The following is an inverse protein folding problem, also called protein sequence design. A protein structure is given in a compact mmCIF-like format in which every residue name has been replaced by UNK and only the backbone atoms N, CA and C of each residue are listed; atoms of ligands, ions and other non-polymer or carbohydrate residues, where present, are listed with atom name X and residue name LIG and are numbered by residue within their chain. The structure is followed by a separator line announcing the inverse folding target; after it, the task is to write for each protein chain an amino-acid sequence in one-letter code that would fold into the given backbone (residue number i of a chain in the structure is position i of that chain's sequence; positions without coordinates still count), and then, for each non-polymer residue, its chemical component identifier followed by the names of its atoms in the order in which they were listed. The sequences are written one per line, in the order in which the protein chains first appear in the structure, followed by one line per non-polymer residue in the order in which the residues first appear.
data_IF_426514884936
#
_entry.id   IF_426514884936
#
_cell.length_a   1.000
_cell.length_b   1.000
_cell.length_c   1.000
_cell.angle_alpha   90.00
_cell.angle_beta   90.00
_cell.angle_gamma   90.00
#
_symmetry.space_group_name_H-M   'P 1'
#
loop_
_entity.id
_entity.type
_entity.pdbx_description
1 polymer ?
#
# COMPACT_ATOMS: atom_id res chain seq x y z
N UNK A 1 -7.44 12.78 23.00
CA UNK A 1 -6.72 11.59 22.41
C UNK A 1 -6.46 11.86 20.96
N UNK A 2 -4.84 11.90 20.59
CA UNK A 2 -4.04 11.42 19.54
C UNK A 2 -4.26 10.85 18.28
N UNK A 3 -5.18 10.94 16.81
CA UNK A 3 -5.28 10.17 16.17
C UNK A 3 -3.96 9.81 15.26
N UNK A 4 -3.92 9.24 14.79
CA UNK A 4 -2.52 8.44 14.17
C UNK A 4 -2.84 8.45 12.27
N UNK A 5 -2.01 8.81 11.70
CA UNK A 5 -1.95 9.28 10.14
C UNK A 5 -3.03 8.17 9.40
N UNK A 6 -3.58 7.20 9.67
CA UNK A 6 -4.66 6.23 9.82
C UNK A 6 -5.78 6.59 9.61
N UNK A 7 -5.62 7.38 10.68
CA UNK A 7 -7.21 8.04 11.00
C UNK A 7 -7.82 9.40 10.72
N UNK A 8 -6.86 9.78 10.30
CA UNK A 8 -6.90 11.37 9.56
C UNK A 8 -7.66 11.15 8.29
N UNK A 9 -8.09 12.30 8.36
CA UNK A 9 -8.70 12.17 6.52
C UNK A 9 -7.72 12.88 5.51
N UNK A 10 -7.23 12.07 4.63
CA UNK A 10 -5.84 12.28 3.83
C UNK A 10 -6.38 13.45 2.80
N UNK A 11 -7.44 14.17 2.71
CA UNK A 11 -7.95 15.01 2.14
C UNK A 11 -6.96 16.68 2.47
N UNK A 12 -6.79 16.45 3.83
CA UNK A 12 -6.12 17.27 4.53
C UNK A 12 -4.37 17.75 4.29
N UNK A 13 -3.71 16.38 3.75
CA UNK A 13 -2.27 16.41 3.50
C UNK A 13 -2.05 16.73 2.13
N UNK A 14 -3.87 16.36 1.22
CA UNK A 14 -3.68 17.09 -0.39
C UNK A 14 -3.71 18.43 -0.33
N UNK A 15 -4.88 18.82 1.07
CA UNK A 15 -4.84 20.42 0.58
C UNK A 15 -3.32 21.57 1.34
N UNK A 16 -2.75 20.68 2.49
CA UNK A 16 -1.87 21.63 3.16
C UNK A 16 -0.41 21.67 1.93
N UNK A 17 -0.66 20.34 0.85
CA UNK A 17 0.19 19.82 -0.63
C UNK A 17 -0.22 20.97 -1.18
N UNK A 18 -1.70 21.11 -1.53
CA UNK A 18 -1.83 22.31 -2.94
C UNK A 18 -1.22 23.54 -2.53
N UNK A 19 -1.45 23.99 -1.37
CA UNK A 19 -1.49 25.52 -0.49
C UNK A 19 0.01 25.94 -1.00
N UNK A 20 1.04 24.88 -0.53
CA UNK A 20 2.52 24.88 -0.78
C UNK A 20 2.87 24.67 -2.21
N UNK A 21 2.08 24.25 -3.21
CA UNK A 21 2.47 24.01 -4.46
C UNK A 21 3.12 25.29 -5.75
N UNK A 22 2.28 26.55 -5.03
CA UNK A 22 2.51 27.38 -5.82
C UNK A 22 3.89 28.15 -5.37
N UNK A 23 4.13 27.96 -4.35
CA UNK A 23 5.22 28.78 -3.37
C UNK A 23 6.89 27.42 -3.88
N UNK A 24 6.85 26.52 -4.80
CA UNK A 24 8.05 25.35 -4.99
C UNK A 24 7.71 24.90 -6.59
N UNK A 25 9.43 25.08 -6.85
CA UNK A 25 9.27 25.13 -8.57
C UNK A 25 9.00 23.09 -8.51
N UNK A 26 9.72 22.25 -7.38
CA UNK A 26 9.77 20.33 -7.21
C UNK A 26 8.37 20.20 -7.02
N UNK A 27 8.29 18.80 -7.04
CA UNK A 27 7.39 18.05 -6.54
C UNK A 27 7.36 17.78 -5.37
N UNK A 28 6.45 17.72 -3.91
CA UNK A 28 6.00 17.68 -3.09
C UNK A 28 6.42 15.83 -2.60
N UNK A 29 7.27 15.33 -2.14
CA UNK A 29 7.05 13.55 -1.68
C UNK A 29 5.66 13.33 -0.80
N UNK A 30 4.98 13.47 -0.93
CA UNK A 30 3.40 13.45 -0.27
C UNK A 30 2.96 11.80 -0.03
N UNK A 31 3.12 11.52 1.18
CA UNK A 31 2.49 10.05 1.38
C UNK A 31 1.02 10.48 2.16
N UNK A 32 0.30 9.34 1.26
CA UNK A 32 -1.08 8.92 1.60
C UNK A 32 -1.16 7.94 2.60
N UNK A 33 -2.34 7.83 3.74
CA UNK A 33 -2.07 6.48 4.16
C UNK A 33 -3.57 6.30 4.60
N UNK A 34 -3.75 4.97 4.18
CA UNK A 34 -5.44 4.81 3.78
C UNK A 34 -5.62 3.06 4.82
N UNK A 35 -6.73 3.08 4.88
CA UNK A 35 -6.81 1.91 5.64
C UNK A 35 -6.77 0.15 4.45
N UNK A 36 -7.23 -0.20 4.95
CA UNK A 36 -6.61 -2.03 4.19
C UNK A 36 -8.09 -2.48 3.19
N UNK A 37 -8.79 -1.72 3.67
CA UNK A 37 -10.25 -1.92 3.41
C UNK A 37 -11.15 -0.37 2.28
N UNK A 38 -10.41 0.27 2.25
CA UNK A 38 -10.88 1.59 1.15
C UNK A 38 -11.75 1.14 0.43
N UNK A 39 -13.13 1.71 0.10
CA UNK A 39 -13.34 1.92 -1.06
C UNK A 39 -12.72 2.68 -2.16
N UNK A 40 -12.64 1.64 -3.19
CA UNK A 40 -12.03 2.64 -4.64
C UNK A 40 -12.71 3.83 -5.12
N UNK A 41 -14.07 4.59 -5.07
CA UNK A 41 -14.14 5.70 -5.02
C UNK A 41 -13.53 6.89 -3.86
N UNK A 42 -13.48 6.26 -2.53
CA UNK A 42 -12.60 7.60 -2.05
C UNK A 42 -11.39 7.28 -2.37
N UNK A 43 -10.23 6.68 -2.38
CA UNK A 43 -8.85 6.54 -2.81
C UNK A 43 -9.02 7.30 -4.22
N UNK A 44 -9.99 6.75 -5.30
CA UNK A 44 -10.46 7.97 -6.38
C UNK A 44 -10.42 9.42 -6.02
N UNK A 45 -11.32 9.48 -4.84
CA UNK A 45 -11.59 10.58 -4.82
C UNK A 45 -10.25 11.68 -4.48
N UNK A 46 -9.72 11.23 -3.34
CA UNK A 46 -8.11 11.59 -3.45
C UNK A 46 -7.42 12.08 -4.16
N UNK A 47 -7.12 11.19 -4.83
CA UNK A 47 -6.09 11.64 -5.95
C UNK A 47 -6.91 12.41 -7.25
N UNK A 48 -8.12 12.56 -7.34
CA UNK A 48 -8.97 13.28 -8.18
C UNK A 48 -8.49 14.77 -7.75
N UNK A 49 -9.08 14.69 -6.10
CA UNK A 49 -8.52 16.12 -5.71
C UNK A 49 -7.26 16.35 -5.72
N UNK A 50 -6.39 16.01 -5.53
CA UNK A 50 -4.85 15.96 -5.39
C UNK A 50 -4.56 16.99 -7.20
N UNK A 51 -5.23 16.59 -8.25
CA UNK A 51 -5.10 16.50 -9.37
C UNK A 51 -5.62 18.00 -9.52
N UNK A 52 -6.91 18.12 -9.51
CA UNK A 52 -7.80 19.17 -9.61
C UNK A 52 -7.12 20.47 -8.62
N UNK A 53 -6.16 20.01 -7.79
CA UNK A 53 -6.03 21.75 -6.99
C UNK A 53 -4.20 21.36 -7.75
N UNK A 54 -3.97 20.64 -8.78
CA UNK A 54 -2.62 21.16 -9.42
C UNK A 54 -1.12 20.78 -8.85
N UNK A 55 -1.32 19.54 -7.42
CA UNK A 55 -0.16 18.80 -7.24
C UNK A 55 0.41 17.89 -8.50
N UNK A 56 1.57 18.22 -8.38
CA UNK A 56 2.93 17.55 -9.43
C UNK A 56 3.10 16.23 -9.46
N UNK A 57 2.83 15.88 -7.93
CA UNK A 57 2.77 14.24 -7.60
C UNK A 57 1.93 14.05 -6.30
N UNK A 58 1.78 12.50 -6.29
CA UNK A 58 1.95 12.30 -4.90
C UNK A 58 2.66 11.11 -5.01
N UNK A 59 3.55 10.46 -3.89
CA UNK A 59 4.46 9.66 -3.58
C UNK A 59 4.20 8.36 -3.29
N UNK A 60 4.22 8.07 -1.90
CA UNK A 60 3.33 6.39 -1.44
C UNK A 60 2.08 6.90 -0.75
N UNK A 61 1.59 5.87 -1.61
CA UNK A 61 -0.13 5.31 -1.12
C UNK A 61 0.63 4.19 -0.31
N UNK A 62 0.33 4.64 1.37
CA UNK A 62 0.64 3.37 1.97
C UNK A 62 -0.71 2.69 3.14
N UNK A 63 -1.11 1.43 2.73
CA UNK A 63 -2.80 0.72 3.55
C UNK A 63 -1.96 0.46 4.68
N UNK A 64 -2.49 -0.02 5.16
CA UNK A 64 -2.70 -1.42 6.60
C UNK A 64 -2.49 -2.57 5.74
N UNK A 65 -1.61 -3.65 5.86
CA UNK A 65 -1.86 -5.07 5.34
C UNK A 65 -3.24 -4.97 6.63
N UNK A 66 -4.35 -6.30 5.85
CA UNK A 66 -5.10 -6.40 6.75
C UNK A 66 -4.31 -8.11 7.31
N UNK A 67 -2.99 -7.47 7.92
CA UNK A 67 -2.49 -9.09 9.22
C UNK A 67 -3.26 -9.12 10.49
N UNK A 68 -4.56 -10.10 9.73
CA UNK A 68 -5.04 -10.83 11.27
C UNK A 68 -3.98 -10.73 12.19
N UNK A 69 -3.76 -10.11 13.06
CA UNK A 69 -3.23 -11.04 14.59
C UNK A 69 -3.67 -12.45 15.18
N UNK A 70 -5.27 -12.22 14.96
CA UNK A 70 -6.04 -13.35 15.23
C UNK A 70 -5.74 -14.55 14.49
N UNK A 71 -4.94 -15.60 15.63
CA UNK A 71 -4.99 -16.86 14.95
C UNK A 71 -3.61 -17.35 15.30
N UNK A 72 -2.75 -16.93 16.29
CA UNK A 72 -1.23 -17.59 16.59
C UNK A 72 -1.75 -18.42 17.37
N UNK A 73 -3.24 -18.55 18.17
CA UNK A 73 -3.29 -19.50 19.54
C UNK A 73 -4.21 -20.38 18.92
N UNK A 74 -4.63 -20.59 17.83
CA UNK A 74 -5.42 -21.52 17.38
C UNK A 74 -4.49 -22.91 16.88
N UNK A 75 -4.47 -24.02 17.57
CA UNK A 75 -3.93 -25.51 17.14
C UNK A 75 -4.25 -26.09 15.99
N UNK A 76 -4.64 -25.72 15.09
CA UNK A 76 -5.03 -25.98 13.91
C UNK A 76 -3.93 -25.42 13.19
N UNK A 77 -3.19 -24.95 13.38
CA UNK A 77 -2.08 -24.18 12.36
C UNK A 77 -0.86 -25.36 12.10
N UNK A 78 -1.18 -26.36 12.72
CA UNK A 78 0.13 -27.48 12.40
C UNK A 78 0.07 -28.51 10.80
N UNK A 79 -1.53 -28.40 10.49
CA UNK A 79 -2.18 -28.55 9.37
C UNK A 79 -1.73 -27.95 8.07
N UNK A 80 -2.16 -26.80 8.21
CA UNK A 80 -2.21 -26.08 6.75
C UNK A 80 -0.53 -25.25 6.89
N UNK A 81 0.53 -25.18 7.47
CA UNK A 81 2.00 -25.47 7.15
C UNK A 81 2.34 -26.88 6.78
N UNK A 82 1.89 -27.90 6.90
CA UNK A 82 2.15 -28.88 6.44
C UNK A 82 1.81 -29.08 4.94
N UNK A 83 0.49 -28.84 4.76
CA UNK A 83 0.07 -28.30 2.95
C UNK A 83 0.84 -27.48 2.27
N UNK A 84 1.25 -26.23 2.75
CA UNK A 84 1.79 -25.22 2.28
C UNK A 84 3.28 -25.65 2.19
N UNK A 85 3.57 -26.22 2.60
CA UNK A 85 5.22 -26.75 2.78
C UNK A 85 5.07 -27.91 1.45
N UNK A 86 3.93 -28.57 1.17
CA UNK A 86 4.03 -30.16 0.44
C UNK A 86 3.18 -29.21 -1.12
N UNK A 87 2.88 -28.07 -1.07
CA UNK A 87 2.10 -27.49 -2.23
C UNK A 87 3.29 -26.78 -2.65
N UNK A 88 4.35 -25.83 -2.07
CA UNK A 88 5.76 -25.68 -2.70
C UNK A 88 6.38 -26.48 -3.19
N UNK A 89 6.99 -27.64 -2.40
CA UNK A 89 8.24 -28.06 -2.76
C UNK A 89 7.26 -28.97 -4.35
N UNK A 90 5.97 -29.16 -4.50
CA UNK A 90 5.51 -29.61 -5.87
C UNK A 90 5.81 -28.98 -6.85
N UNK A 91 5.56 -27.44 -7.04
CA UNK A 91 5.90 -26.07 -7.64
C UNK A 91 7.35 -25.92 -7.81
N UNK A 92 8.18 -26.25 -7.57
CA UNK A 92 9.71 -25.71 -7.45
C UNK A 92 10.58 -26.77 -8.06
N UNK A 93 9.53 -28.55 -8.78
CA UNK A 93 10.24 -29.32 -9.36
C UNK A 93 10.16 -28.84 -11.23
N UNK A 94 8.97 -27.88 -11.09
CA UNK A 94 9.24 -27.34 -12.93
C UNK A 94 9.40 -25.80 -13.39
N UNK A 95 9.45 -25.62 -12.34
CA UNK A 95 10.01 -24.11 -12.87
C UNK A 95 11.67 -23.66 -13.33
N UNK A 96 11.87 -24.15 -14.42
CA UNK A 96 13.70 -23.67 -14.75
C UNK A 96 13.68 -22.63 -15.06
N UNK A 97 14.09 -21.33 -14.44
CA UNK A 97 13.96 -19.84 -14.55
C UNK A 97 15.06 -19.40 -15.92
N UNK A 98 14.42 -19.33 -17.09
CA UNK A 98 15.32 -18.59 -17.95
C UNK A 98 16.00 -17.27 -17.13
N UNK A 99 17.32 -17.14 -17.17
CA UNK A 99 18.40 -15.82 -16.67
C UNK A 99 18.29 -14.99 -17.69
N UNK A 100 17.30 -13.58 -16.92
CA UNK A 100 17.37 -13.11 -18.35
C UNK A 100 18.62 -12.33 -18.43
N UNK A 101 19.07 -12.69 -19.95
CA UNK A 101 20.63 -12.03 -20.01
C UNK A 101 20.59 -10.31 -20.38
N UNK A 102 19.32 -10.10 -20.52
CA UNK A 102 19.40 -8.34 -20.40
C UNK A 102 20.06 -7.12 -19.41
N UNK A 103 20.59 -7.71 -17.74
CA UNK A 103 20.55 -7.33 -16.83
C UNK A 103 22.16 -7.11 -16.47
N UNK A 104 22.71 -7.37 -17.76
CA UNK A 104 24.03 -7.02 -17.59
C UNK A 104 24.74 -5.81 -17.93
#
# INVERSE_FOLDING_TARGET
MFKTAFELDQKWIVELGADRTPHISQAQSINIFVPADIHKKELHQIHFQAWKKGLKSLYYCRSKSIQRAENVNDAKLTDVTANVYKSKNKQNEEQEYEECLSCQ
#
